data_IF_334722382937
#
_entry.id   IF_334722382937
#
_cell.length_a   1.000
_cell.length_b   1.000
_cell.length_c   1.000
_cell.angle_alpha   90.00
_cell.angle_beta   90.00
_cell.angle_gamma   90.00
#
_symmetry.space_group_name_H-M   'P 1'
#
loop_
_entity.id
_entity.type
_entity.pdbx_description
1 polymer ?
#
# COMPACT_ATOMS: atom_id res chain seq x y z
N UNK A 1 -24.49 -32.93 -9.76
CA UNK A 1 -24.28 -32.63 -8.47
C UNK A 1 -22.30 -33.32 -8.72
N UNK A 2 -21.82 -32.28 -8.33
CA UNK A 2 -20.43 -32.20 -8.25
C UNK A 2 -20.18 -30.78 -6.98
N UNK A 3 -20.39 -31.00 -6.06
CA UNK A 3 -19.89 -29.90 -5.30
C UNK A 3 -19.44 -30.34 -3.63
N UNK A 4 -20.10 -31.23 -3.11
CA UNK A 4 -20.09 -31.69 -1.70
C UNK A 4 -18.57 -31.45 -1.17
N UNK A 5 -17.23 -31.42 -1.82
CA UNK A 5 -16.52 -32.03 -1.46
C UNK A 5 -15.21 -30.61 -1.98
N UNK A 6 -15.59 -29.49 -1.98
CA UNK A 6 -14.56 -28.40 -2.62
C UNK A 6 -15.13 -27.83 -1.14
N UNK A 7 -13.30 -26.95 -1.18
CA UNK A 7 -13.26 -26.43 0.16
C UNK A 7 -13.67 -24.54 -0.40
N UNK A 8 -14.55 -23.85 0.63
CA UNK A 8 -14.62 -22.48 0.62
C UNK A 8 -12.85 -21.74 0.33
N UNK A 9 -13.49 -20.60 -0.57
CA UNK A 9 -12.45 -19.82 -0.78
C UNK A 9 -11.56 -19.08 0.06
N UNK A 10 -12.36 -19.17 1.58
CA UNK A 10 -12.04 -18.27 2.40
C UNK A 10 -11.08 -19.10 3.73
N UNK A 11 -11.22 -20.69 2.86
CA UNK A 11 -10.01 -21.54 3.65
C UNK A 11 -8.72 -21.49 3.31
N UNK A 12 -8.04 -21.21 4.27
CA UNK A 12 -6.21 -21.54 3.71
C UNK A 12 -5.62 -22.95 4.10
N UNK A 13 -4.93 -23.14 3.52
CA UNK A 13 -4.42 -24.61 3.04
C UNK A 13 -2.93 -24.49 3.40
N UNK A 14 -2.53 -24.69 4.35
CA UNK A 14 -1.10 -25.08 4.96
C UNK A 14 -0.35 -26.38 5.37
N UNK A 15 0.53 -26.55 5.41
CA UNK A 15 1.17 -28.30 5.29
C UNK A 15 0.93 -28.39 6.68
N UNK A 16 0.33 -27.80 7.71
CA UNK A 16 0.24 -28.19 9.31
C UNK A 16 -1.31 -28.07 9.43
N UNK A 17 -2.42 -27.77 8.05
CA UNK A 17 -3.90 -27.95 8.39
C UNK A 17 -4.11 -27.60 7.72
N UNK A 18 -5.80 -26.95 7.67
CA UNK A 18 -6.67 -25.89 7.18
C UNK A 18 -6.89 -24.79 8.40
N UNK A 19 -7.08 -23.78 7.89
CA UNK A 19 -7.21 -22.85 8.90
C UNK A 19 -8.15 -21.52 8.42
N UNK A 20 -9.40 -20.98 8.80
CA UNK A 20 -10.03 -19.53 8.18
C UNK A 20 -8.96 -18.17 9.30
N UNK A 21 -9.35 -17.36 8.00
CA UNK A 21 -8.45 -16.05 9.11
C UNK A 21 -9.30 -15.43 10.14
N UNK A 22 -9.24 -15.05 11.31
CA UNK A 22 -9.47 -14.42 12.59
C UNK A 22 -9.71 -13.31 11.48
N UNK A 23 -10.54 -12.48 13.05
CA UNK A 23 -10.77 -10.93 13.06
C UNK A 23 -9.46 -10.80 13.19
N UNK A 24 -8.84 -10.69 14.36
CA UNK A 24 -7.63 -10.58 14.61
C UNK A 24 -6.93 -11.46 15.57
N UNK A 25 -5.76 -11.43 14.81
CA UNK A 25 -4.65 -11.87 14.86
C UNK A 25 -4.13 -13.51 13.94
N UNK A 26 -3.79 -14.31 14.53
CA UNK A 26 -3.34 -15.66 13.60
C UNK A 26 -4.56 -16.92 13.63
N UNK A 27 -3.94 -17.34 12.00
CA UNK A 27 -4.98 -17.99 11.55
C UNK A 27 -5.10 -19.08 12.63
N UNK A 28 -6.98 -19.42 13.02
CA UNK A 28 -7.58 -20.19 13.43
C UNK A 28 -7.64 -21.85 12.50
N UNK A 29 -6.49 -22.53 13.37
CA UNK A 29 -6.68 -23.79 12.50
C UNK A 29 -8.22 -24.69 12.75
N UNK A 30 -8.75 -25.44 12.25
CA UNK A 30 -10.28 -25.59 11.84
C UNK A 30 -9.83 -27.30 11.72
N UNK A 31 -8.79 -27.35 11.54
CA UNK A 31 -8.82 -28.85 11.16
C UNK A 31 -7.37 -29.20 10.63
N UNK A 32 -6.82 -30.63 10.72
CA UNK A 32 -5.63 -31.17 10.19
C UNK A 32 -5.68 -31.97 8.76
N UNK A 33 -7.01 -32.10 8.76
CA UNK A 33 -7.68 -32.87 7.42
C UNK A 33 -9.02 -31.95 6.89
N UNK A 34 -9.28 -32.26 5.72
CA UNK A 34 -10.27 -31.65 5.17
C UNK A 34 -11.72 -32.02 5.41
N UNK A 35 -11.88 -33.51 6.05
CA UNK A 35 -12.81 -34.05 6.76
C UNK A 35 -13.48 -33.01 7.98
N UNK A 36 -12.38 -32.40 8.47
CA UNK A 36 -12.33 -32.08 9.86
C UNK A 36 -12.82 -30.69 9.57
N UNK A 37 -12.15 -30.02 8.44
CA UNK A 37 -12.23 -28.30 8.01
C UNK A 37 -13.75 -28.46 7.76
N UNK A 38 -14.47 -29.39 6.94
CA UNK A 38 -15.64 -29.19 6.41
C UNK A 38 -16.26 -29.29 7.60
N UNK A 39 -16.19 -30.50 8.71
CA UNK A 39 -17.21 -30.63 9.55
C UNK A 39 -17.23 -29.38 10.32
N UNK A 40 -16.31 -28.64 10.66
CA UNK A 40 -15.71 -27.55 11.83
C UNK A 40 -17.21 -26.20 10.95
N UNK A 41 -16.42 -26.28 9.90
CA UNK A 41 -17.42 -25.01 8.70
C UNK A 41 -18.98 -25.28 8.77
N UNK A 42 -19.86 -26.50 8.81
CA UNK A 42 -20.73 -27.30 9.16
C UNK A 42 -21.26 -26.55 10.40
N UNK A 43 -20.46 -26.93 11.49
CA UNK A 43 -21.19 -27.02 12.68
C UNK A 43 -21.30 -25.18 13.05
N UNK A 44 -20.21 -24.35 12.52
CA UNK A 44 -20.13 -23.06 12.65
C UNK A 44 -19.94 -22.38 11.66
N UNK A 45 -20.62 -21.88 10.43
CA UNK A 45 -20.56 -20.77 9.06
C UNK A 45 -19.89 -20.06 9.53
N UNK A 46 -19.96 -18.91 10.81
CA UNK A 46 -19.15 -18.25 11.02
C UNK A 46 -17.88 -17.59 10.85
N UNK A 47 -17.40 -19.06 11.13
CA UNK A 47 -16.09 -18.98 10.68
C UNK A 47 -15.68 -19.28 9.46
N UNK A 48 -16.03 -18.82 8.34
CA UNK A 48 -15.89 -18.40 6.93
C UNK A 48 -15.86 -16.71 6.92
N UNK A 49 -17.02 -15.93 7.89
CA UNK A 49 -17.18 -14.51 8.08
C UNK A 49 -17.04 -13.67 9.06
N UNK A 50 -15.82 -13.74 8.61
CA UNK A 50 -14.72 -12.68 9.65
C UNK A 50 -14.52 -11.43 9.23
N UNK A 51 -15.24 -10.30 9.83
CA UNK A 51 -15.62 -8.87 9.56
C UNK A 51 -14.40 -8.24 10.13
N UNK A 52 -13.36 -7.28 9.72
CA UNK A 52 -12.39 -7.11 9.89
C UNK A 52 -12.93 -5.83 10.25
N UNK A 53 -12.10 -4.78 10.91
CA UNK A 53 -12.40 -3.51 11.65
C UNK A 53 -11.71 -2.80 10.21
N UNK A 54 -12.35 -1.15 10.60
CA UNK A 54 -11.58 -0.39 9.51
C UNK A 54 -10.23 -0.03 9.71
N UNK A 55 -9.48 -0.08 10.90
CA UNK A 55 -8.18 -0.25 11.43
C UNK A 55 -7.28 -1.07 10.64
N UNK A 56 -8.05 -2.34 10.54
CA UNK A 56 -7.44 -3.73 9.85
C UNK A 56 -7.74 -3.19 8.48
N UNK A 57 -8.61 -3.47 7.80
CA UNK A 57 -8.75 -2.68 6.65
C UNK A 57 -7.39 -1.76 6.27
N UNK A 58 -7.24 -0.58 6.83
CA UNK A 58 -6.39 0.61 6.45
C UNK A 58 -5.08 -0.24 6.67
N UNK A 59 -4.62 -0.88 7.92
CA UNK A 59 -3.53 -1.66 8.35
C UNK A 59 -2.73 -2.52 6.85
N UNK A 60 -3.75 -3.70 6.47
CA UNK A 60 -3.45 -4.12 4.65
C UNK A 60 -3.09 -3.23 3.58
N UNK A 61 -4.24 -1.94 3.38
CA UNK A 61 -4.04 -1.29 2.88
C UNK A 61 -2.68 -0.65 2.73
N UNK A 62 -2.32 -0.01 3.74
CA UNK A 62 -0.62 0.60 3.81
C UNK A 62 0.18 -0.47 3.68
N UNK A 63 0.05 -1.38 3.62
CA UNK A 63 1.19 -2.73 3.93
C UNK A 63 1.14 -3.02 2.40
N UNK A 64 0.17 -2.72 1.53
CA UNK A 64 0.20 -3.36 0.26
C UNK A 64 0.74 -2.65 -0.39
N UNK A 65 0.46 -1.33 -0.33
CA UNK A 65 0.59 0.26 -0.89
C UNK A 65 2.33 -0.01 -0.46
N UNK A 66 2.90 -0.03 0.28
CA UNK A 66 4.41 0.19 0.74
C UNK A 66 5.41 -1.02 0.21
N UNK A 67 4.96 -2.13 -0.27
CA UNK A 67 5.49 -3.00 -1.36
C UNK A 67 5.29 -2.73 -2.23
N UNK A 68 3.63 -2.20 -2.92
CA UNK A 68 3.30 -2.43 -4.43
C UNK A 68 4.52 -1.13 -4.61
N UNK A 69 4.54 0.16 -3.94
CA UNK A 69 5.53 1.36 -3.92
C UNK A 69 7.08 0.92 -4.08
N UNK A 70 7.44 0.08 -3.24
CA UNK A 70 9.20 -0.10 -3.74
C UNK A 70 9.06 -1.48 -4.46
N UNK A 71 8.34 -2.00 -5.05
CA UNK A 71 8.39 -3.15 -6.60
C UNK A 71 8.58 -2.14 -7.45
N UNK A 72 7.31 -1.07 -7.75
CA UNK A 72 7.08 -0.22 -8.93
C UNK A 72 8.23 0.48 -9.14
N UNK A 73 8.87 1.12 -7.93
CA UNK A 73 10.25 1.55 -8.15
C UNK A 73 11.44 1.36 -8.44
N UNK A 74 11.77 0.21 -8.00
CA UNK A 74 12.52 -0.89 -8.40
C UNK A 74 12.54 -1.46 -9.91
N UNK A 75 11.24 -1.54 -10.02
CA UNK A 75 11.13 -1.80 -11.86
C UNK A 75 11.23 -0.90 -12.75
N UNK A 76 11.13 0.29 -12.67
CA UNK A 76 11.12 1.60 -13.46
C UNK A 76 12.82 1.70 -13.47
N UNK A 77 13.27 1.32 -12.58
CA UNK A 77 15.55 1.79 -12.04
C UNK A 77 15.53 0.89 -12.83
N UNK A 78 15.19 -0.28 -12.99
CA UNK A 78 15.85 -1.84 -13.65
C UNK A 78 16.77 -1.62 -13.92
N UNK A 79 16.26 -1.11 -15.83
CA UNK A 79 16.49 -1.34 -16.98
C UNK A 79 17.56 -0.05 -17.39
N UNK A 80 17.64 0.98 -16.23
CA UNK A 80 18.82 2.42 -16.22
C UNK A 80 19.84 2.17 -15.20
N UNK A 81 19.67 1.06 -14.65
CA UNK A 81 20.89 1.29 -13.01
C UNK A 81 20.64 2.08 -12.30
N UNK A 82 19.52 3.00 -11.88
CA UNK A 82 19.48 4.06 -11.36
C UNK A 82 18.84 3.87 -9.90
N UNK A 83 19.26 2.47 -9.45
CA UNK A 83 18.74 2.55 -8.33
C UNK A 83 19.75 1.78 -7.11
N UNK A 84 20.06 2.56 -6.24
CA UNK A 84 21.31 2.04 -5.15
C UNK A 84 20.23 1.73 -3.96
N UNK A 85 19.27 2.43 -3.67
CA UNK A 85 18.10 2.74 -2.74
C UNK A 85 17.53 1.22 -2.58
N UNK A 86 18.36 0.33 -1.43
CA UNK A 86 17.93 -0.76 -0.60
C UNK A 86 16.58 -0.92 0.33
N UNK A 87 16.25 -2.00 0.06
CA UNK A 87 15.29 -2.22 0.89
C UNK A 87 14.58 -1.46 2.56
N UNK A 88 15.97 -2.12 3.30
CA UNK A 88 15.77 -1.38 4.87
C UNK A 88 16.33 0.32 4.45
N UNK A 89 16.83 1.02 3.71
CA UNK A 89 16.81 2.65 3.19
C UNK A 89 15.16 2.96 2.60
N UNK A 90 15.15 2.16 1.88
CA UNK A 90 13.64 2.59 1.41
C UNK A 90 12.41 2.40 2.58
N UNK A 91 12.90 1.11 3.80
CA UNK A 91 11.57 1.62 4.72
C UNK A 91 12.45 2.29 6.15
N UNK A 92 13.43 3.16 5.75
CA UNK A 92 13.35 4.18 7.09
C UNK A 92 12.90 5.11 6.04
N UNK A 93 12.96 5.43 4.74
CA UNK A 93 12.08 6.58 4.14
C UNK A 93 10.69 6.44 4.78
N UNK A 94 10.21 5.10 4.38
CA UNK A 94 9.01 4.72 4.90
C UNK A 94 8.43 5.22 6.05
N UNK A 95 9.08 5.44 6.89
CA UNK A 95 9.03 5.49 8.52
C UNK A 95 9.01 7.02 9.21
N UNK A 96 10.27 7.72 8.22
CA UNK A 96 10.40 8.91 8.63
C UNK A 96 9.11 10.18 7.87
N UNK A 97 8.49 9.33 6.83
CA UNK A 97 7.29 9.90 6.56
C UNK A 97 6.42 10.37 7.52
N UNK A 98 6.41 9.17 8.37
CA UNK A 98 5.15 9.48 9.17
C UNK A 98 3.45 9.43 8.71
N UNK A 99 3.88 9.38 7.98
CA UNK A 99 2.21 8.75 6.95
C UNK A 99 2.12 9.68 6.29
N UNK A 100 2.68 11.10 5.67
CA UNK A 100 2.44 12.43 5.69
C UNK A 100 3.47 12.90 3.99
N UNK A 101 3.12 13.31 3.23
CA UNK A 101 3.89 13.78 2.62
C UNK A 101 4.77 14.81 2.57
N UNK A 102 6.16 14.38 2.77
CA UNK A 102 7.47 14.99 3.07
C UNK A 102 7.50 16.56 2.56
N UNK A 103 7.17 16.87 1.20
CA UNK A 103 6.95 17.95 0.95
C UNK A 103 5.76 18.75 1.21
N UNK A 104 4.65 18.54 1.61
CA UNK A 104 3.42 19.62 1.85
C UNK A 104 3.14 19.31 3.00
N UNK A 105 3.26 17.57 4.32
CA UNK A 105 2.64 17.62 5.25
C UNK A 105 1.16 17.19 5.24
N UNK A 106 0.79 17.15 3.64
CA UNK A 106 -0.39 16.01 3.69
C UNK A 106 -0.81 14.66 3.68
N UNK A 107 -1.42 14.40 4.80
CA UNK A 107 -1.80 13.29 5.36
C UNK A 107 -1.60 11.95 4.10
N UNK A 108 -1.16 10.65 3.32
CA UNK A 108 -1.77 9.99 2.91
C UNK A 108 -2.46 9.63 2.82
N UNK A 109 -3.43 8.75 1.73
CA UNK A 109 -4.72 8.46 1.69
C UNK A 109 -4.28 6.84 0.88
N UNK A 110 -5.36 5.87 1.76
CA UNK A 110 -4.81 4.47 1.12
C UNK A 110 -6.35 3.92 0.49
N UNK A 111 -7.50 5.04 0.24
CA UNK A 111 -8.46 4.20 -0.77
C UNK A 111 -8.10 4.86 -2.01
N UNK A 112 -8.85 3.73 -2.45
CA UNK A 112 -9.17 4.37 -4.44
C UNK A 112 -10.54 5.24 -4.18
N UNK A 113 -10.13 5.87 -5.29
CA UNK A 113 -11.29 6.55 -5.98
C UNK A 113 -11.93 5.63 -6.60
N UNK A 114 -12.85 5.82 -6.68
CA UNK A 114 -13.96 4.78 -7.87
C UNK A 114 -13.73 5.37 -9.12
N UNK A 115 -13.79 4.20 -9.89
CA UNK A 115 -12.90 4.35 -11.39
C UNK A 115 -11.63 4.62 -11.45
N UNK A 116 -11.08 4.83 -10.44
CA UNK A 116 -9.28 5.93 -10.52
C UNK A 116 -8.11 4.42 -10.42
N UNK A 117 -7.03 4.94 -11.18
CA UNK A 117 -6.33 3.61 -11.02
C UNK A 117 -5.51 4.30 -10.26
N UNK A 118 -5.36 5.77 -9.78
CA UNK A 118 -4.49 6.09 -8.58
C UNK A 118 -5.63 7.21 -7.49
N UNK A 119 -4.98 7.26 -6.49
CA UNK A 119 -5.34 8.07 -5.75
C UNK A 119 -4.77 9.78 -5.89
N UNK A 120 -5.14 10.96 -5.49
CA UNK A 120 -4.37 11.93 -5.20
C UNK A 120 -3.13 12.12 -4.38
N UNK A 121 -3.37 11.45 -2.69
CA UNK A 121 -3.10 11.42 -2.42
C UNK A 121 -2.82 9.87 -1.47
N UNK A 122 -2.38 9.21 -2.44
CA UNK A 122 -1.82 7.85 -1.81
C UNK A 122 -0.20 8.44 -1.93
N UNK A 123 0.96 7.63 -1.50
CA UNK A 123 2.20 7.52 -1.54
C UNK A 123 2.26 6.90 -2.68
N UNK A 124 3.72 8.12 -3.25
CA UNK A 124 4.79 8.26 -4.24
C UNK A 124 5.95 8.88 -3.64
N UNK A 125 7.18 7.81 -4.49
CA UNK A 125 8.39 8.29 -4.00
C UNK A 125 8.57 9.05 -5.04
N UNK A 126 9.74 10.16 -5.00
CA UNK A 126 10.01 10.94 -5.60
C UNK A 126 11.43 11.23 -5.52
N UNK A 127 11.57 11.76 -6.75
CA UNK A 127 13.65 12.18 -7.11
C UNK A 127 13.98 13.87 -6.79
N UNK A 128 14.53 14.14 -5.51
CA UNK A 128 14.59 15.33 -5.37
C UNK A 128 15.36 15.89 -6.32
N UNK A 129 16.30 15.35 -7.27
CA UNK A 129 17.01 15.67 -8.09
C UNK A 129 16.46 14.61 -9.15
N UNK A 130 15.55 14.81 -10.42
CA UNK A 130 15.01 14.04 -11.24
C UNK A 130 16.27 13.71 -12.05
N UNK A 131 17.35 14.28 -12.77
CA UNK A 131 18.32 13.36 -13.24
C UNK A 131 19.17 12.66 -12.54
N UNK A 132 19.31 12.25 -11.17
CA UNK A 132 19.99 11.45 -10.50
C UNK A 132 18.94 10.03 -10.59
N UNK A 133 19.42 9.01 -10.18
CA UNK A 133 19.03 7.52 -9.36
C UNK A 133 18.09 7.76 -8.21
N UNK A 134 17.19 6.82 -7.78
CA UNK A 134 16.98 6.58 -6.44
C UNK A 134 18.00 5.90 -5.60
N UNK A 135 18.54 6.84 -4.89
CA UNK A 135 19.67 6.88 -3.27
C UNK A 135 18.78 7.46 -2.41
N UNK A 136 19.35 7.10 -1.08
CA UNK A 136 18.61 7.25 0.20
C UNK A 136 18.52 9.06 0.48
N UNK A 137 19.11 9.85 -0.44
CA UNK A 137 19.53 11.37 -0.24
C UNK A 137 19.06 11.65 -1.29
N UNK A 138 18.49 10.88 -2.37
CA UNK A 138 17.80 11.49 -3.35
C UNK A 138 16.11 11.09 -3.31
N UNK A 139 16.01 10.47 -2.23
CA UNK A 139 14.16 10.01 -2.24
C UNK A 139 13.81 10.73 -1.47
N UNK A 140 12.14 10.90 -1.70
CA UNK A 140 11.21 11.23 -0.58
C UNK A 140 10.18 10.61 -0.90
N UNK A 141 9.24 10.44 0.18
CA UNK A 141 7.76 10.16 -0.04
C UNK A 141 6.90 11.48 0.11
N UNK A 142 5.84 11.46 -1.42
CA UNK A 142 5.16 13.03 -1.37
C UNK A 142 3.77 12.37 -1.72
N UNK A 143 2.93 12.72 -2.07
CA UNK A 143 1.38 12.73 -2.78
C UNK A 143 1.45 12.21 -4.01
N UNK A 144 0.76 11.30 -4.91
CA UNK A 144 0.96 10.82 -6.17
C UNK A 144 0.66 12.59 -7.04
N UNK A 145 -0.24 13.32 -6.41
CA UNK A 145 -0.22 14.27 -7.10
C UNK A 145 1.11 15.18 -6.87
N UNK A 146 1.42 15.17 -5.74
CA UNK A 146 2.80 16.39 -5.42
C UNK A 146 4.08 15.68 -6.92
N UNK A 147 4.12 14.47 -6.53
CA UNK A 147 5.07 13.70 -7.83
C UNK A 147 4.96 14.02 -9.23
N UNK A 148 3.58 14.43 -9.56
CA UNK A 148 3.11 14.83 -10.98
C UNK A 148 3.71 16.12 -11.40
N UNK A 149 3.22 17.49 -9.69
CA UNK A 149 3.28 18.53 -10.09
C UNK A 149 4.79 18.49 -10.35
N UNK A 150 5.54 17.74 -9.34
CA UNK A 150 7.17 17.87 -9.53
C UNK A 150 7.72 17.75 -11.13
N UNK A 151 6.83 16.29 -11.04
CA UNK A 151 7.73 15.67 -12.50
C UNK A 151 9.58 16.12 -12.67
N UNK A 152 9.96 16.57 -13.89
CA UNK A 152 11.16 16.88 -14.19
C UNK A 152 11.79 18.39 -13.63
N UNK A 153 10.64 18.74 -13.57
CA UNK A 153 11.18 20.93 -12.98
C UNK A 153 11.10 20.91 -11.42
N UNK A 154 11.04 19.86 -10.57
CA UNK A 154 11.44 19.61 -9.19
C UNK A 154 10.95 20.86 -8.39
N UNK A 155 11.09 21.56 -7.16
CA UNK A 155 10.67 21.91 -6.06
C UNK A 155 10.66 23.42 -6.15
N UNK A 156 11.10 24.50 -7.10
CA UNK A 156 11.24 25.87 -7.53
C UNK A 156 9.90 25.83 -8.31
N UNK A 157 9.37 25.31 -9.45
CA UNK A 157 8.37 25.41 -10.48
C UNK A 157 7.24 24.99 -9.26
N UNK A 158 7.20 23.52 -9.01
CA UNK A 158 6.46 23.24 -8.14
C UNK A 158 5.98 24.60 -6.63
N UNK A 159 6.29 25.18 -5.97
CA UNK A 159 6.19 26.20 -4.84
C UNK A 159 6.30 27.62 -5.67
N UNK A 160 6.21 27.61 -6.68
CA UNK A 160 5.97 28.86 -7.73
C UNK A 160 4.35 28.69 -7.87
N UNK A 161 4.12 27.70 -8.75
CA UNK A 161 2.72 27.62 -8.88
C UNK A 161 1.98 27.64 -7.30
N UNK A 162 2.32 26.80 -6.17
CA UNK A 162 1.36 27.02 -5.43
C UNK A 162 1.39 28.73 -4.67
N UNK A 163 2.59 29.34 -4.70
CA UNK A 163 2.05 30.71 -4.47
C UNK A 163 1.22 31.15 -5.28
N UNK A 164 1.48 31.40 -6.40
CA UNK A 164 0.46 31.84 -7.39
C UNK A 164 -1.11 31.40 -7.27
N UNK A 165 -1.20 30.43 -7.15
CA UNK A 165 -2.60 29.77 -6.76
C UNK A 165 -3.08 30.49 -5.35
N UNK A 166 -2.13 30.03 -4.40
CA UNK A 166 -2.68 30.45 -3.00
C UNK A 166 -3.05 32.37 -2.97
N UNK A 167 -2.14 32.81 -3.75
CA UNK A 167 -2.29 34.38 -4.20
C UNK A 167 -3.76 35.04 -4.82
N UNK A 168 -4.30 33.78 -5.19
CA UNK A 168 -5.97 33.58 -6.12
C UNK A 168 -6.75 33.73 -5.09
N UNK A 169 -6.73 32.64 -4.44
CA UNK A 169 -7.44 31.96 -3.24
C UNK A 169 -7.48 33.19 -2.02
N UNK A 170 -6.62 33.74 -1.47
CA UNK A 170 -6.81 34.67 -0.85
C UNK A 170 -7.19 36.44 -1.14
N UNK A 171 -7.20 36.25 -2.61
CA UNK A 171 -7.46 37.74 -3.47
C UNK A 171 -8.95 37.45 -3.56
N UNK A 172 -10.41 36.43 -3.16
CA UNK A 172 -11.31 36.34 -3.11
C UNK A 172 -11.84 36.51 -1.90
#
# INVERSE_FOLDING_TARGET
MKSKNRLPDAVIVKRSGYFVRAAHGQPIKIGETKGEALAAISADPGLLNVEKTDDEILAERIKRTRYNLFNSMRARARNKGLCSLSKTEFDHLWNASGGSCQLTGIVFRYEKDDGKVKSPWSPSIDRIDSSKGYSPENCRLVCTIVNLSLNEWGDEIFFEMIEAAARRVRAR
#
